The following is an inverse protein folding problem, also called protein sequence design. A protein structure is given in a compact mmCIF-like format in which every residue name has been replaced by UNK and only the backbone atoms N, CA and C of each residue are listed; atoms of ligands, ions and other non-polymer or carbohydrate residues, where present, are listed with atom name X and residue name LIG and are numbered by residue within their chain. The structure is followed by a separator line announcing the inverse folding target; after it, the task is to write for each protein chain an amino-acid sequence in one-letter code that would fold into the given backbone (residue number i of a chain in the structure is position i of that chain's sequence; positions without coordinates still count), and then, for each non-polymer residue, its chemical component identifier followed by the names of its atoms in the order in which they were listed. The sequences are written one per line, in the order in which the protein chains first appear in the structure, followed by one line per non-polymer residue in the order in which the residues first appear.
data_IF_132542933017
#
_entry.id   IF_132542933017
#
_cell.length_a   1.000
_cell.length_b   1.000
_cell.length_c   1.000
_cell.angle_alpha   90.00
_cell.angle_beta   90.00
_cell.angle_gamma   90.00
#
_symmetry.space_group_name_H-M   'P 1'
#
loop_
_entity.id
_entity.type
_entity.pdbx_description
1 polymer ?
#
# COMPACT_ATOMS: atom_id res chain seq x y z
N UNK A 1 -6.13 -12.40 13.64
CA UNK A 1 -5.55 -10.84 14.32
C UNK A 1 -5.54 -10.23 12.55
N UNK A 2 -3.80 -10.56 12.41
CA UNK A 2 -3.43 -9.68 11.06
C UNK A 2 -4.16 -10.05 10.16
N UNK A 3 -4.63 -11.73 9.81
CA UNK A 3 -5.53 -11.97 8.70
C UNK A 3 -6.74 -11.26 8.40
N UNK A 4 -7.37 -10.67 9.76
CA UNK A 4 -8.83 -10.18 9.70
C UNK A 4 -8.81 -8.69 9.62
N UNK A 5 -7.76 -8.36 10.19
CA UNK A 5 -7.35 -6.72 9.68
C UNK A 5 -7.05 -6.57 8.21
N UNK A 6 -5.99 -7.17 7.82
CA UNK A 6 -6.24 -7.42 6.13
C UNK A 6 -7.33 -7.79 5.32
N UNK A 7 -8.46 -8.10 5.68
CA UNK A 7 -9.62 -8.48 5.00
C UNK A 7 -10.46 -7.69 4.99
N UNK A 8 -10.69 -6.97 6.54
CA UNK A 8 -11.13 -5.64 6.76
C UNK A 8 -11.31 -4.47 5.92
N UNK A 9 -9.87 -4.14 5.56
CA UNK A 9 -9.29 -3.39 4.75
C UNK A 9 -9.38 -3.62 3.48
N UNK A 10 -9.07 -4.48 2.72
CA UNK A 10 -9.60 -5.10 1.75
C UNK A 10 -10.93 -4.99 1.21
N UNK A 11 -11.94 -5.22 1.97
CA UNK A 11 -13.05 -5.08 1.82
C UNK A 11 -13.70 -3.74 1.89
N UNK A 12 -13.16 -2.66 2.52
CA UNK A 12 -13.23 -1.54 2.84
C UNK A 12 -12.49 -0.70 1.72
N UNK A 13 -11.45 -0.68 1.16
CA UNK A 13 -11.01 -0.57 -0.33
C UNK A 13 -11.44 -0.82 -1.42
N UNK A 14 -12.31 -1.73 -1.35
CA UNK A 14 -13.27 -2.38 -2.78
C UNK A 14 -11.71 -3.13 -3.74
N UNK A 15 -10.59 -3.51 -3.18
CA UNK A 15 -9.82 -4.13 -3.97
C UNK A 15 -9.65 -5.69 -4.42
N UNK A 16 -10.67 -5.98 -5.15
CA UNK A 16 -10.72 -7.28 -5.67
C UNK A 16 -9.93 -8.21 -5.93
N UNK A 17 -8.92 -7.33 -6.52
CA UNK A 17 -7.78 -7.96 -7.56
C UNK A 17 -6.31 -8.07 -7.01
N UNK A 18 -6.32 -8.10 -5.53
CA UNK A 18 -4.60 -7.69 -4.91
C UNK A 18 -3.89 -8.64 -5.05
N UNK A 19 -4.88 -10.18 -5.24
CA UNK A 19 -3.79 -11.80 -5.59
C UNK A 19 -2.93 -11.05 -6.86
N UNK A 20 -4.03 -10.66 -8.01
CA UNK A 20 -3.76 -10.84 -9.30
C UNK A 20 -2.72 -9.24 -10.14
N UNK A 21 -3.21 -8.66 -9.08
CA UNK A 21 -2.75 -6.95 -9.73
C UNK A 21 -2.08 -6.29 -8.66
N UNK A 22 -0.36 -6.19 -9.19
CA UNK A 22 0.62 -5.60 -8.32
C UNK A 22 -0.04 -3.81 -7.82
N UNK A 23 -0.36 -3.59 -8.90
CA UNK A 23 -1.22 -1.94 -8.10
C UNK A 23 -2.03 -2.25 -6.87
N UNK A 24 -3.32 -3.24 -6.92
CA UNK A 24 -3.87 -3.37 -5.44
C UNK A 24 -2.99 -3.91 -4.38
N UNK A 25 -2.77 -4.89 -4.76
CA UNK A 25 -1.61 -5.29 -3.41
C UNK A 25 -0.49 -4.50 -2.78
N UNK A 26 -0.04 -3.62 -3.39
CA UNK A 26 0.95 -2.36 -2.71
C UNK A 26 0.20 -1.36 -2.79
N UNK A 27 -1.04 -1.16 -2.80
CA UNK A 27 -1.51 -0.31 -2.13
C UNK A 27 -2.56 -0.66 -0.76
N UNK A 28 -2.87 -2.01 -0.69
CA UNK A 28 -3.10 -2.64 0.27
C UNK A 28 -1.99 -2.75 1.24
N UNK A 29 -0.83 -3.18 1.05
CA UNK A 29 0.32 -2.98 1.90
C UNK A 29 0.41 -1.54 2.49
N UNK A 30 0.69 -0.58 1.63
CA UNK A 30 0.61 1.31 1.92
C UNK A 30 -0.58 1.15 3.23
N UNK A 31 -1.45 0.87 2.78
CA UNK A 31 -2.64 1.53 3.91
C UNK A 31 -2.76 -0.01 5.58
N UNK A 32 -2.25 -1.03 5.16
CA UNK A 32 -2.12 -1.95 6.44
C UNK A 32 -1.06 -1.80 7.20
N UNK A 33 0.19 -1.25 6.56
CA UNK A 33 1.67 -0.67 7.27
C UNK A 33 1.55 0.28 7.91
N UNK A 34 0.60 1.08 7.41
CA UNK A 34 -0.34 3.18 8.00
C UNK A 34 -0.97 2.47 8.67
N UNK A 35 -1.83 1.86 8.70
CA UNK A 35 -3.20 1.36 10.41
C UNK A 35 -2.51 0.60 11.11
N UNK A 36 -1.06 -0.38 10.99
CA UNK A 36 -0.50 -0.82 12.08
C UNK A 36 0.15 0.17 12.90
N UNK A 37 1.15 1.14 11.77
CA UNK A 37 1.90 1.84 12.69
C UNK A 37 1.22 2.78 13.51
N UNK A 38 -0.10 3.31 13.11
CA UNK A 38 -0.52 4.18 13.66
C UNK A 38 -1.47 3.73 15.09
N UNK A 39 -1.85 2.04 14.84
CA UNK A 39 -2.15 1.73 15.94
C UNK A 39 -1.13 1.02 17.21
N UNK A 40 0.24 1.10 17.04
CA UNK A 40 1.30 0.69 17.47
C UNK A 40 1.89 1.75 18.40
N UNK A 41 1.92 3.58 17.39
CA UNK A 41 1.89 4.83 18.39
C UNK A 41 0.43 5.05 19.61
N UNK A 42 -0.41 4.22 19.13
CA UNK A 42 -1.57 4.31 20.20
C UNK A 42 -2.30 5.51 20.35
N UNK A 43 -2.83 6.09 18.50
CA UNK A 43 -3.72 6.49 18.35
C UNK A 43 -5.14 6.15 18.57
N UNK A 44 -5.74 7.31 19.42
CA UNK A 44 -7.45 7.29 19.65
C UNK A 44 -8.29 7.24 17.85
N UNK A 45 -9.28 6.72 18.05
CA UNK A 45 -9.94 6.03 17.13
C UNK A 45 -10.35 7.38 15.89
N UNK A 46 -10.47 9.11 16.58
CA UNK A 46 -10.08 9.91 15.83
C UNK A 46 -9.09 10.50 15.15
N UNK A 47 -7.82 9.84 16.07
CA UNK A 47 -6.54 10.06 15.60
C UNK A 47 -6.20 9.09 14.28
N UNK A 48 -6.95 7.85 14.70
CA UNK A 48 -6.34 6.85 13.57
C UNK A 48 -7.20 7.40 12.25
N UNK A 49 -8.47 7.44 12.29
CA UNK A 49 -9.74 7.87 11.00
C UNK A 49 -8.82 9.29 10.63
N UNK A 50 -7.99 10.42 11.51
CA UNK A 50 -7.05 11.22 10.58
C UNK A 50 -6.22 11.59 9.87
N UNK A 51 -5.17 10.53 10.57
CA UNK A 51 -3.93 9.36 9.52
C UNK A 51 -4.54 8.68 8.55
N UNK A 52 -5.43 8.07 8.73
CA UNK A 52 -6.05 7.53 7.18
C UNK A 52 -6.38 8.38 6.49
N UNK A 53 -7.17 9.23 6.55
CA UNK A 53 -7.53 10.04 5.71
C UNK A 53 -6.02 11.18 5.21
N UNK A 54 -5.06 11.06 6.01
CA UNK A 54 -4.39 12.20 5.29
C UNK A 54 -3.52 11.06 4.48
N UNK A 55 -3.03 9.81 4.44
CA UNK A 55 -2.47 8.68 3.52
C UNK A 55 -3.54 8.52 2.39
N UNK A 56 -4.55 8.74 2.30
CA UNK A 56 -5.56 8.62 1.17
C UNK A 56 -5.03 10.04 0.21
N UNK A 57 -5.29 10.97 1.15
CA UNK A 57 -5.02 12.46 0.52
C UNK A 57 -3.59 12.41 -0.12
N UNK A 58 -2.44 11.88 0.61
CA UNK A 58 -1.58 12.06 0.13
C UNK A 58 -0.70 11.13 -1.64
N UNK A 59 -1.72 10.20 -1.21
CA UNK A 59 -1.57 8.83 -2.72
C UNK A 59 -2.69 9.21 -3.47
N UNK A 60 -3.64 10.30 -3.33
CA UNK A 60 -4.38 10.81 -4.44
C UNK A 60 -3.60 11.84 -5.27
N UNK A 61 -3.07 12.95 -4.43
CA UNK A 61 -2.03 13.39 -5.15
C UNK A 61 -1.23 13.27 -5.95
N UNK A 62 -0.58 11.99 -5.66
CA UNK A 62 0.52 10.95 -6.34
C UNK A 62 -0.69 10.63 -8.06
N UNK A 63 -1.77 9.94 -7.53
CA UNK A 63 -2.46 9.10 -8.30
C UNK A 63 -3.11 9.41 -9.70
N UNK A 64 -3.95 10.56 -8.59
CA UNK A 64 -5.18 11.36 -9.44
C UNK A 64 -4.22 12.82 -10.15
N UNK A 65 -3.87 13.56 -9.28
CA UNK A 65 -3.53 14.73 -9.33
C UNK A 65 -2.21 15.01 -10.03
N UNK A 66 -1.53 14.04 -10.12
CA UNK A 66 0.10 13.53 -10.63
C UNK A 66 1.15 14.95 -10.07
N UNK A 67 0.73 15.05 -8.57
CA UNK A 67 1.67 16.11 -8.38
C UNK A 67 2.99 15.64 -8.24
N UNK A 68 4.06 16.34 -8.06
CA UNK A 68 5.41 16.32 -8.14
C UNK A 68 5.70 15.76 -6.21
N UNK A 69 6.71 15.05 -5.89
CA UNK A 69 7.30 14.80 -4.56
C UNK A 69 7.37 16.00 -3.53
N UNK A 70 7.70 17.03 -4.60
CA UNK A 70 7.99 18.52 -4.08
C UNK A 70 6.35 19.45 -3.41
N UNK A 71 5.75 18.97 -4.23
CA UNK A 71 4.16 20.11 -4.37
C UNK A 71 3.73 19.08 -3.36
N UNK A 72 3.63 17.89 -3.15
CA UNK A 72 2.76 16.75 -2.27
C UNK A 72 3.41 17.02 -0.71
N UNK A 73 4.92 17.26 -0.90
CA UNK A 73 5.54 17.65 0.39
C UNK A 73 5.12 19.20 0.77
N UNK A 74 4.37 19.74 0.42
CA UNK A 74 4.48 21.33 0.37
C UNK A 74 2.50 21.13 0.57
N UNK A 75 1.94 20.38 0.20
CA UNK A 75 0.15 20.07 0.52
C UNK A 75 0.24 19.47 1.57
N UNK A 76 0.85 18.27 2.33
CA UNK A 76 0.89 17.93 3.67
C UNK A 76 1.95 18.97 4.44
N UNK A 77 2.56 20.20 3.98
CA UNK A 77 2.73 21.31 4.98
C UNK A 77 1.56 22.01 5.42
N UNK A 78 0.59 22.44 4.32
CA UNK A 78 -0.64 23.15 4.40
C UNK A 78 -1.67 22.18 5.03
N UNK A 79 -1.60 20.89 4.83
CA UNK A 79 -3.03 20.13 5.73
C UNK A 79 -2.50 20.17 7.49
N UNK A 80 -1.22 20.31 7.41
CA UNK A 80 -0.61 19.88 8.63
C UNK A 80 -0.38 20.95 9.64
N UNK A 81 -0.25 22.52 8.59
CA UNK A 81 -0.58 23.81 9.54
C UNK A 81 -1.53 24.43 10.27
N UNK A 82 -1.41 24.11 11.69
CA UNK A 82 -2.46 24.40 12.36
C UNK A 82 -2.81 22.86 13.73
N UNK A 83 -2.20 22.25 13.14
CA UNK A 83 -1.61 20.93 14.51
C UNK A 83 -1.52 21.49 15.63
N UNK A 84 -1.54 21.23 16.94
CA UNK A 84 -1.38 21.94 18.01
C UNK A 84 -2.19 23.34 18.35
N UNK A 85 -2.96 23.76 17.74
CA UNK A 85 -3.32 25.20 17.49
C UNK A 85 -4.79 25.18 18.05
N UNK A 86 -5.51 25.32 18.55
CA UNK A 86 -7.26 24.84 19.00
C UNK A 86 -8.16 25.88 18.58
N UNK A 87 -7.59 27.02 17.65
CA UNK A 87 -8.23 28.23 17.51
C UNK A 87 -7.94 29.25 16.14
N UNK A 88 -7.08 27.75 15.37
CA UNK A 88 -6.91 28.51 13.79
C UNK A 88 -8.31 27.92 13.13
N UNK A 89 -8.38 29.45 12.57
CA UNK A 89 -9.39 29.11 10.92
C UNK A 89 -8.48 28.04 9.92
N UNK A 90 -7.23 28.33 9.92
CA UNK A 90 -6.78 27.70 8.70
C UNK A 90 -6.47 25.85 9.17
N UNK A 91 -7.26 25.12 10.13
CA UNK A 91 -7.12 24.06 10.39
C UNK A 91 -8.11 23.11 9.50
N UNK A 92 -6.70 22.03 9.07
CA UNK A 92 -7.56 20.79 8.14
C UNK A 92 -8.23 19.79 8.61
N UNK A 93 -9.10 20.66 9.89
CA UNK A 93 -9.43 18.95 11.00
C UNK A 93 -8.51 18.22 12.14
N UNK A 94 -6.67 18.61 11.86
CA UNK A 94 -5.91 17.72 12.52
C UNK A 94 -5.57 18.15 13.29
N UNK A 95 -6.26 18.74 14.32
CA UNK A 95 -6.08 19.69 15.34
C UNK A 95 -5.97 18.85 16.46
N UNK A 96 -6.61 17.68 16.53
CA UNK A 96 -6.03 16.36 17.54
C UNK A 96 -4.94 16.03 17.33
N UNK A 97 -4.23 16.12 16.77
CA UNK A 97 -2.57 15.44 16.84
C UNK A 97 -1.88 16.42 17.82
N UNK A 98 -1.08 16.26 18.49
CA UNK A 98 -0.11 16.61 19.21
C UNK A 98 0.85 17.40 18.60
N UNK A 99 1.76 17.66 19.41
CA UNK A 99 3.64 17.93 18.39
C UNK A 99 3.98 17.12 17.80
N UNK A 100 3.89 15.80 18.99
CA UNK A 100 5.01 14.70 18.81
C UNK A 100 4.64 13.84 17.92
N UNK A 101 2.99 13.69 18.08
CA UNK A 101 2.24 12.51 16.87
C UNK A 101 2.59 13.37 15.68
N UNK A 102 2.44 14.89 15.53
CA UNK A 102 2.95 15.03 14.30
C UNK A 102 4.25 15.08 13.79
N UNK A 103 5.13 15.08 14.46
CA UNK A 103 6.71 14.59 14.02
C UNK A 103 6.84 13.58 13.81
N UNK A 104 6.33 12.45 14.27
CA UNK A 104 5.89 10.89 14.06
C UNK A 104 5.26 10.93 12.89
N UNK A 105 4.74 10.83 12.39
CA UNK A 105 3.48 11.35 11.10
C UNK A 105 4.52 11.93 10.10
N UNK A 106 4.75 12.83 10.03
CA UNK A 106 6.08 13.58 8.74
C UNK A 106 7.22 12.31 8.93
N UNK A 107 8.18 11.98 10.13
CA UNK A 107 9.09 11.07 9.78
C UNK A 107 8.36 9.37 9.19
N UNK A 108 7.34 9.01 9.36
CA UNK A 108 6.63 7.92 9.03
C UNK A 108 6.51 8.22 7.72
N UNK A 109 5.76 9.12 6.73
CA UNK A 109 5.43 9.46 5.51
C UNK A 109 6.67 9.50 4.94
N UNK A 110 7.97 10.11 5.47
CA UNK A 110 9.13 10.38 4.80
C UNK A 110 9.48 8.89 4.75
N UNK A 111 9.93 7.85 5.43
CA UNK A 111 10.57 6.49 5.35
C UNK A 111 9.54 5.32 4.43
N UNK A 112 8.24 5.47 4.35
CA UNK A 112 7.29 5.29 4.02
C UNK A 112 7.20 5.80 2.11
N UNK A 113 5.88 6.55 2.21
CA UNK A 113 5.74 7.16 0.95
C UNK A 113 6.74 7.72 0.27
N UNK A 114 6.98 8.72 0.98
CA UNK A 114 7.94 9.74 0.17
C UNK A 114 9.24 9.26 -0.29
N UNK A 115 10.16 8.27 0.42
CA UNK A 115 11.30 7.41 0.13
C UNK A 115 11.20 6.89 -0.97
N UNK A 116 9.89 6.11 -1.45
CA UNK A 116 10.01 5.41 -2.66
C UNK A 116 8.43 6.06 -3.68
N UNK A 117 8.45 7.56 -3.56
CA UNK A 117 7.83 7.89 -4.76
C UNK A 117 7.78 7.93 -5.67
N UNK A 118 8.55 7.60 -6.68
CA UNK A 118 9.67 7.55 -7.79
C UNK A 118 8.90 5.89 -8.00
N UNK A 119 8.78 4.59 -7.25
CA UNK A 119 7.88 3.86 -7.38
C UNK A 119 6.28 3.83 -7.27
N UNK A 120 6.07 4.65 -6.93
CA UNK A 120 4.78 4.53 -6.52
C UNK A 120 3.90 5.38 -8.07
N UNK A 121 4.96 6.36 -8.45
CA UNK A 121 4.52 7.21 -10.12
C UNK A 121 4.77 6.20 -10.93
N UNK A 122 5.71 4.86 -11.17
CA UNK A 122 5.87 4.33 -11.69
C UNK A 122 4.30 3.22 -12.10
N UNK A 123 4.37 2.99 -10.74
CA UNK A 123 3.10 2.00 -10.69
C UNK A 123 1.46 2.31 -10.98
N UNK A 124 1.56 3.82 -10.78
CA UNK A 124 0.39 4.95 -11.14
C UNK A 124 0.09 5.08 -12.63
N UNK A 125 1.60 5.35 -13.35
CA UNK A 125 1.31 6.18 -14.36
C UNK A 125 2.44 5.22 -16.00
N UNK A 126 3.40 4.11 -15.27
CA UNK A 126 3.94 3.42 -16.58
C UNK A 126 2.54 2.16 -16.93
N UNK A 127 3.05 2.76 -18.55
CA UNK A 127 2.74 1.89 -19.00
C UNK A 127 2.74 0.24 -19.02
N UNK A 128 1.51 -0.59 -18.53
CA UNK A 128 2.24 -1.52 -18.35
C UNK A 128 2.32 -2.17 -20.05
N UNK A 129 4.02 -2.47 -19.92
CA UNK A 129 4.37 -3.80 -20.80
C UNK A 129 3.96 -4.80 -19.85
N UNK A 130 2.39 -5.46 -20.65
CA UNK A 130 2.54 -6.75 -20.72
C UNK A 130 3.44 -7.69 -21.15
N UNK A 131 4.18 -8.23 -20.41
CA UNK A 131 5.07 -8.93 -20.86
C UNK A 131 4.42 -10.13 -20.94
N UNK A 132 3.83 -10.40 -22.14
CA UNK A 132 2.67 -11.38 -22.66
C UNK A 132 4.32 -12.52 -22.95
N UNK A 133 4.73 -13.09 -21.63
CA UNK A 133 5.37 -14.79 -21.78
C UNK A 133 4.42 -15.53 -22.07
N UNK A 134 4.27 -15.68 -23.99
CA UNK A 134 3.96 -16.29 -24.54
C UNK A 134 4.71 -16.96 -24.41
N UNK A 135 4.19 -18.35 -23.42
CA UNK A 135 4.89 -20.05 -23.31
C UNK A 135 4.00 -20.51 -24.47
N UNK A 136 5.16 -20.15 -25.47
CA UNK A 136 5.44 -21.60 -26.95
C UNK A 136 6.12 -22.78 -26.20
N UNK A 137 4.89 -23.25 -24.88
CA UNK A 137 5.71 -24.24 -24.73
C UNK A 137 6.05 -25.65 -26.28
N UNK A 138 6.83 -25.18 -26.79
CA UNK A 138 7.38 -26.64 -27.58
C UNK A 138 6.98 -27.93 -26.71
N UNK A 139 6.27 -28.18 -26.75
CA UNK A 139 5.44 -29.58 -26.64
C UNK A 139 6.03 -30.73 -27.51
N UNK A 140 7.78 -30.75 -27.68
CA UNK A 140 8.05 -31.98 -28.13
C UNK A 140 7.88 -33.41 -27.62
N UNK A 141 7.01 -33.90 -28.38
CA UNK A 141 6.13 -35.53 -27.69
C UNK A 141 7.66 -36.28 -27.61
N UNK A 142 7.22 -36.47 -26.03
CA UNK A 142 7.52 -37.56 -25.49
C UNK A 142 6.34 -38.59 -24.80
N UNK A 143 5.73 -39.15 -25.85
CA UNK A 143 4.55 -39.99 -25.44
C UNK A 143 5.23 -41.15 -24.34
N UNK A 144 5.31 -40.86 -23.08
CA UNK A 144 5.20 -42.03 -22.42
C UNK A 144 3.75 -41.87 -21.67
N UNK A 145 3.08 -42.78 -21.29
CA UNK A 145 2.23 -43.08 -20.11
C UNK A 145 2.44 -42.58 -19.00
N UNK A 146 0.80 -42.15 -18.93
CA UNK A 146 0.74 -41.81 -17.19
C UNK A 146 0.56 -42.48 -16.26
N UNK A 147 0.04 -41.63 -15.21
CA UNK A 147 -0.33 -42.14 -13.77
C UNK A 147 -0.68 -41.09 -12.96
N UNK A 148 -2.09 -40.94 -12.45
CA UNK A 148 -2.71 -39.47 -11.79
C UNK A 148 -1.68 -39.06 -10.54
N UNK A 149 -1.10 -37.76 -10.50
CA UNK A 149 -1.30 -37.21 -9.38
C UNK A 149 -1.14 -35.50 -9.82
N UNK A 150 -2.40 -34.75 -10.40
CA UNK A 150 -2.33 -33.70 -10.73
C UNK A 150 -2.74 -32.69 -9.77
N UNK A 151 -2.78 -33.18 -8.64
CA UNK A 151 -3.09 -32.33 -7.10
C UNK A 151 -2.05 -31.38 -6.65
N UNK A 152 -0.88 -31.79 -6.49
CA UNK A 152 0.04 -32.28 -5.67
C UNK A 152 0.81 -30.94 -6.20
N UNK A 153 1.21 -30.88 -7.65
CA UNK A 153 1.88 -29.88 -8.44
C UNK A 153 1.81 -28.22 -8.16
N UNK A 154 -0.09 -28.46 -8.25
CA UNK A 154 -0.03 -27.08 -8.21
C UNK A 154 -0.26 -26.35 -7.04
N UNK A 155 -0.13 -27.42 -5.75
CA UNK A 155 0.27 -26.63 -3.97
C UNK A 155 1.80 -26.22 -3.62
N UNK A 156 2.37 -27.52 -4.78
CA UNK A 156 3.67 -27.21 -4.48
C UNK A 156 4.27 -25.43 -4.39
N UNK A 157 4.28 -25.35 -6.06
CA UNK A 157 4.28 -24.19 -6.56
C UNK A 157 3.46 -22.71 -5.90
N UNK A 158 2.89 -23.02 -5.58
CA UNK A 158 1.82 -22.37 -4.94
C UNK A 158 2.36 -21.53 -3.66
N UNK A 159 2.40 -22.99 -2.82
CA UNK A 159 2.91 -23.01 -1.39
C UNK A 159 4.49 -22.14 -1.31
N UNK A 160 5.46 -22.52 -1.92
CA UNK A 160 6.74 -22.35 -2.45
C UNK A 160 6.87 -20.61 -3.01
N UNK A 161 6.13 -19.98 -3.84
CA UNK A 161 5.57 -18.56 -4.18
C UNK A 161 5.52 -17.50 -2.64
N UNK A 162 5.05 -18.29 -1.95
CA UNK A 162 4.25 -17.02 -0.55
C UNK A 162 5.13 -17.56 0.07
N UNK A 163 6.29 -18.48 0.57
CA UNK A 163 7.14 -18.25 1.41
C UNK A 163 8.65 -17.40 0.67
N UNK A 164 8.89 -16.82 -0.55
CA UNK A 164 9.59 -15.72 -0.95
C UNK A 164 9.25 -14.76 -0.66
N UNK A 165 7.51 -14.57 -0.80
CA UNK A 165 7.13 -13.17 -0.46
C UNK A 165 7.13 -12.75 1.01
N UNK A 166 7.58 -13.35 1.96
CA UNK A 166 6.88 -12.92 3.15
C UNK A 166 8.33 -12.18 3.74
N UNK A 167 9.44 -11.77 3.09
CA UNK A 167 10.38 -10.88 3.20
C UNK A 167 10.54 -9.97 2.52
N UNK A 168 9.98 -9.91 1.55
CA UNK A 168 10.12 -9.04 0.58
C UNK A 168 9.04 -7.31 0.28
N UNK A 169 7.73 -7.79 1.04
CA UNK A 169 7.30 -6.49 1.04
C UNK A 169 6.95 -5.95 2.91
N UNK A 170 7.95 -5.18 2.90
CA UNK A 170 7.83 -3.93 4.74
C UNK A 170 9.05 -3.04 3.69
N UNK A 171 8.28 -2.20 3.08
CA UNK A 171 8.96 -1.03 2.53
C UNK A 171 8.73 0.27 3.61
#
# INVERSE_FOLDING_TARGET
FLAESVLQLEEFLDFKLYKTSLKEAVLLDYYVSGFWWAKEMGFSQIELSGFMTLLNLLLENLNTEHMTLQDNIKELGRTMAGVGQPHSEKSSGLNFFNIDQAKAIISYLKSSLFQHYKLYEYLFHSPREELVIGNEVKLEKLQKKGTKDDRAIEQFTCKERLKGLGHVIFF
#
